data_IF_873902290247
#
_entry.id   IF_873902290247
#
_cell.length_a   1.000
_cell.length_b   1.000
_cell.length_c   1.000
_cell.angle_alpha   90.00
_cell.angle_beta   90.00
_cell.angle_gamma   90.00
#
_symmetry.space_group_name_H-M   'P 1'
#
loop_
_entity.id
_entity.type
_entity.pdbx_description
1 polymer ?
#
# COMPACT_ATOMS: atom_id res chain seq x y z
N UNK A 1 7.53 5.53 8.02
CA UNK A 1 5.95 5.02 8.36
C UNK A 1 6.14 4.47 9.47
N UNK A 2 5.33 4.26 10.74
CA UNK A 2 5.11 3.21 12.05
C UNK A 2 5.36 1.88 11.46
N UNK A 3 5.67 0.63 12.12
CA UNK A 3 5.77 -0.73 11.93
C UNK A 3 4.68 -1.11 12.08
N UNK A 4 3.94 -0.46 13.03
CA UNK A 4 2.10 -1.20 12.93
C UNK A 4 1.78 -0.92 12.16
N UNK A 5 1.75 0.19 10.77
CA UNK A 5 0.60 0.60 9.69
C UNK A 5 1.21 -0.35 8.63
N UNK A 6 2.94 -0.64 8.95
CA UNK A 6 3.44 -1.26 7.77
C UNK A 6 2.83 -2.82 7.96
N UNK A 7 2.59 -3.33 9.15
CA UNK A 7 2.33 -4.83 9.75
C UNK A 7 0.73 -5.05 9.29
N UNK A 8 0.11 -4.09 9.32
CA UNK A 8 -1.67 -3.68 9.11
C UNK A 8 -1.49 -4.18 7.40
N UNK A 9 -0.87 -3.24 6.76
CA UNK A 9 -0.86 -3.38 5.14
C UNK A 9 0.05 -4.74 4.72
N UNK A 10 0.75 -5.38 5.73
CA UNK A 10 1.30 -6.74 5.40
C UNK A 10 0.20 -7.82 5.82
N UNK A 11 -0.88 -7.84 5.73
CA UNK A 11 -2.00 -8.89 6.17
C UNK A 11 -3.35 -8.72 5.19
N UNK A 12 -3.09 -7.89 4.06
CA UNK A 12 -3.66 -8.15 2.85
C UNK A 12 -2.91 -9.29 2.08
N UNK A 13 -4.05 -9.43 1.25
CA UNK A 13 -3.19 -10.86 0.15
C UNK A 13 -2.81 -10.41 -1.15
N UNK A 14 -3.04 -9.08 -1.32
CA UNK A 14 -2.30 -8.90 -2.62
C UNK A 14 -1.42 -7.81 -2.61
N UNK A 15 -1.06 -6.95 -1.95
CA UNK A 15 -0.69 -5.68 -1.62
C UNK A 15 0.57 -6.26 -0.42
N UNK A 16 1.94 -5.46 -0.62
CA UNK A 16 2.52 -5.77 0.61
C UNK A 16 3.38 -4.61 0.74
N UNK A 17 4.35 -3.87 1.55
CA UNK A 17 5.27 -3.12 1.51
C UNK A 17 6.86 -3.61 1.53
N UNK A 18 6.82 -2.60 0.76
CA UNK A 18 8.67 -2.75 -0.03
C UNK A 18 9.30 -1.94 0.98
N UNK A 19 9.81 -2.47 2.08
CA UNK A 19 10.83 -1.51 2.63
C UNK A 19 11.84 -0.69 1.98
N UNK A 20 12.76 -1.61 0.89
CA UNK A 20 13.44 -0.71 -0.20
C UNK A 20 13.13 0.00 -0.91
N UNK A 21 12.13 -0.10 -1.30
CA UNK A 21 11.39 1.21 -2.08
C UNK A 21 10.79 2.03 -1.23
N UNK A 22 10.34 2.26 0.10
CA UNK A 22 9.85 2.82 0.84
C UNK A 22 7.93 3.10 -0.20
N UNK A 23 7.38 1.73 -0.53
CA UNK A 23 6.52 1.99 -1.23
C UNK A 23 5.58 0.43 -0.68
N UNK A 24 4.31 0.69 -1.25
CA UNK A 24 3.09 -0.65 -1.06
C UNK A 24 2.94 -0.98 -2.33
N UNK A 25 3.29 -2.29 -2.25
CA UNK A 25 3.14 -2.71 -4.47
C UNK A 25 2.04 -4.05 -4.37
N UNK A 26 1.79 -3.85 -5.27
CA UNK A 26 0.72 -4.68 -5.82
C UNK A 26 1.72 -6.09 -6.09
N UNK A 27 1.40 -7.36 -5.83
CA UNK A 27 1.67 -8.63 -6.29
C UNK A 27 1.37 -9.08 -7.19
N UNK A 28 -0.08 -8.31 -7.50
CA UNK A 28 -0.62 -9.59 -9.12
C UNK A 28 -0.39 -8.44 -9.86
N UNK A 29 0.00 -9.32 -11.01
CA UNK A 29 0.67 -9.31 -12.52
C UNK A 29 -0.24 -8.92 -13.41
N UNK A 30 -1.56 -8.78 -13.13
CA UNK A 30 -2.39 -9.35 -14.48
C UNK A 30 -4.10 -8.57 -14.11
N UNK A 31 -4.92 -8.35 -14.50
CA UNK A 31 -6.24 -7.06 -14.57
C UNK A 31 -7.14 -7.73 -13.40
N UNK A 32 -6.74 -8.53 -12.29
CA UNK A 32 -7.69 -8.90 -11.25
C UNK A 32 -6.91 -7.95 -9.80
N UNK A 33 -6.73 -6.79 -10.19
CA UNK A 33 -6.36 -5.89 -9.09
C UNK A 33 -7.50 -6.18 -7.79
N UNK A 34 -7.60 -6.55 -6.25
CA UNK A 34 -8.31 -6.10 -5.86
C UNK A 34 -8.59 -4.60 -5.21
N UNK A 35 -9.08 -3.94 -5.45
CA UNK A 35 -9.58 -2.76 -5.83
C UNK A 35 -9.79 -2.13 -4.18
N UNK A 36 -10.45 -3.25 -3.75
CA UNK A 36 -11.08 -3.17 -2.48
C UNK A 36 -10.02 -3.19 -1.39
N UNK A 37 -9.16 -3.86 -1.47
CA UNK A 37 -7.56 -4.10 -0.64
C UNK A 37 -7.34 -2.80 -0.88
N UNK A 38 -6.74 -2.18 -1.88
CA UNK A 38 -6.36 -0.66 -2.56
C UNK A 38 -6.86 0.21 -1.69
N UNK A 39 -8.06 0.42 -1.54
CA UNK A 39 -9.06 1.38 -1.07
C UNK A 39 -9.14 1.39 0.40
N UNK A 40 -8.90 -0.09 0.89
CA UNK A 40 -8.63 -0.22 2.74
C UNK A 40 -7.10 0.21 2.52
N UNK A 41 -6.68 -0.24 2.36
CA UNK A 41 -4.70 0.61 2.53
C UNK A 41 -4.79 2.03 2.03
N UNK A 42 -5.14 3.04 1.41
CA UNK A 42 -5.61 4.08 1.12
C UNK A 42 -6.20 4.65 2.91
N UNK A 43 -6.92 4.08 2.93
CA UNK A 43 -7.89 4.42 4.47
C UNK A 43 -6.88 4.43 5.54
N UNK A 44 -6.14 3.57 5.40
CA UNK A 44 -5.43 3.15 6.78
C UNK A 44 -3.88 4.19 6.28
N UNK A 45 -3.72 4.79 5.58
CA UNK A 45 -2.66 5.81 5.42
C UNK A 45 -2.80 6.97 5.81
N UNK A 46 -4.28 7.87 5.41
CA UNK A 46 -4.68 8.20 5.46
C UNK A 46 -5.39 8.69 6.96
N UNK A 47 -5.66 7.64 7.70
CA UNK A 47 -6.38 7.38 9.33
C UNK A 47 -5.03 7.91 9.55
N UNK A 48 -3.80 7.46 9.42
CA UNK A 48 -2.30 7.64 9.99
C UNK A 48 -1.96 9.57 10.02
N UNK A 49 -1.85 9.54 8.44
CA UNK A 49 -1.71 11.22 8.39
C UNK A 49 -0.28 10.89 7.32
N UNK A 50 -0.03 9.62 6.84
CA UNK A 50 0.93 9.20 5.76
C UNK A 50 0.70 9.73 4.46
N UNK A 51 1.56 10.67 4.26
CA UNK A 51 1.45 11.36 2.68
C UNK A 51 2.27 10.01 1.71
N UNK A 52 1.70 10.26 0.69
CA UNK A 52 1.73 8.98 -0.38
C UNK A 52 1.32 9.75 -1.82
N UNK A 53 1.63 9.16 -2.98
CA UNK A 53 1.62 9.37 -4.12
C UNK A 53 1.16 7.80 -4.76
N UNK A 54 0.31 7.95 -6.04
CA UNK A 54 -0.02 7.05 -6.53
C UNK A 54 0.89 6.70 -7.61
N UNK A 55 1.16 5.52 -8.31
CA UNK A 55 2.04 5.05 -9.00
C UNK A 55 1.42 3.82 -9.95
N UNK A 56 2.10 3.35 -10.75
CA UNK A 56 1.52 2.36 -12.13
C UNK A 56 1.02 1.29 -11.63
N UNK A 57 0.13 0.44 -11.96
CA UNK A 57 0.16 -1.11 -11.96
C UNK A 57 -0.69 -0.56 -9.98
N UNK A 58 -1.45 -0.24 -9.26
CA UNK A 58 -2.14 0.38 -8.05
C UNK A 58 -0.94 0.50 -6.66
N UNK A 59 0.46 0.80 -7.26
CA UNK A 59 1.37 0.89 -6.61
C UNK A 59 1.46 2.21 -5.39
N UNK A 60 1.61 2.23 -4.30
CA UNK A 60 1.20 3.47 -3.48
C UNK A 60 3.22 3.42 -2.78
N UNK A 61 3.50 5.23 -3.44
CA UNK A 61 4.39 5.53 -3.43
C UNK A 61 4.72 6.32 -1.75
N UNK A 62 5.66 5.97 -0.86
CA UNK A 62 5.31 6.35 0.61
C UNK A 62 6.34 7.72 0.75
N UNK A 63 5.21 9.22 0.87
CA UNK A 63 6.69 10.22 0.62
C UNK A 63 6.91 11.12 2.05
N UNK A 64 7.95 11.21 1.96
CA UNK A 64 8.49 11.89 3.51
C UNK A 64 7.70 13.41 4.20
#
# INVERSE_FOLDING_TARGET
MAQQIINEINRFVTFRFDYKKNRVVNLKINRDVEVDEFLDIQYILDCNKVRYSFEKNFEIQILN
#
